data_IF_149354115566
#
_entry.id   IF_149354115566
#
_cell.length_a   1.000
_cell.length_b   1.000
_cell.length_c   1.000
_cell.angle_alpha   90.00
_cell.angle_beta   90.00
_cell.angle_gamma   90.00
#
_symmetry.space_group_name_H-M   'P 1'
#
loop_
_entity.id
_entity.type
_entity.pdbx_description
1 polymer ?
#
# COMPACT_ATOMS: atom_id res chain seq x y z
N UNK A 1 37.68 21.27 -15.56
CA UNK A 1 37.17 20.43 -14.70
C UNK A 1 35.68 20.66 -14.64
N UNK A 2 34.82 21.54 -15.64
CA UNK A 2 33.59 21.57 -15.73
C UNK A 2 32.64 20.16 -16.04
N UNK A 3 33.13 19.50 -16.93
CA UNK A 3 32.58 18.21 -17.54
C UNK A 3 32.33 17.47 -16.53
N UNK A 4 33.00 17.55 -15.52
CA UNK A 4 33.07 16.07 -14.65
C UNK A 4 31.12 16.09 -13.78
N UNK A 5 30.63 17.25 -13.73
CA UNK A 5 29.18 17.27 -12.76
C UNK A 5 28.51 17.20 -13.66
N UNK A 6 28.51 16.95 -15.16
CA UNK A 6 27.47 16.42 -15.92
C UNK A 6 26.84 14.85 -16.26
N UNK A 7 27.89 13.95 -15.72
CA UNK A 7 27.99 12.71 -15.27
C UNK A 7 27.49 11.96 -13.96
N UNK A 8 26.34 11.96 -13.87
CA UNK A 8 25.91 11.07 -12.80
C UNK A 8 25.91 10.00 -13.70
N UNK A 9 27.38 8.75 -13.53
CA UNK A 9 27.22 7.47 -14.06
C UNK A 9 25.76 6.89 -13.36
N UNK A 10 24.58 6.70 -12.95
CA UNK A 10 23.63 6.21 -12.41
C UNK A 10 23.55 4.98 -13.31
N UNK A 11 24.07 3.73 -12.19
CA UNK A 11 23.20 2.40 -13.03
C UNK A 11 21.88 2.32 -13.14
N UNK A 12 22.00 1.76 -14.50
CA UNK A 12 20.41 1.27 -14.70
C UNK A 12 19.56 0.80 -13.26
N UNK A 13 20.23 -0.13 -12.87
CA UNK A 13 19.77 -0.48 -11.04
C UNK A 13 19.14 0.89 -10.24
N UNK A 14 20.45 1.72 -10.27
CA UNK A 14 19.89 2.67 -9.77
C UNK A 14 19.18 3.79 -9.80
N UNK A 15 18.37 3.94 -10.91
CA UNK A 15 17.43 5.01 -11.45
C UNK A 15 16.37 4.06 -11.11
N UNK A 16 15.98 2.63 -11.33
CA UNK A 16 14.73 2.07 -10.91
C UNK A 16 14.82 1.66 -9.36
N UNK A 17 15.98 1.56 -8.57
CA UNK A 17 15.80 1.92 -7.46
C UNK A 17 14.84 3.15 -6.72
N UNK A 18 15.31 4.10 -7.02
CA UNK A 18 15.23 5.70 -7.24
C UNK A 18 13.92 5.87 -7.82
N UNK A 19 13.25 5.02 -8.61
CA UNK A 19 11.85 5.26 -9.37
C UNK A 19 11.36 4.30 -8.73
N UNK A 20 11.42 3.48 -7.92
CA UNK A 20 10.22 2.30 -6.95
C UNK A 20 10.09 3.49 -5.54
N UNK A 21 11.22 3.92 -5.26
CA UNK A 21 11.30 4.73 -3.90
C UNK A 21 10.29 5.77 -4.24
N UNK A 22 10.16 6.53 -5.44
CA UNK A 22 9.21 7.49 -5.54
C UNK A 22 8.26 7.06 -6.13
N UNK A 23 7.57 5.87 -6.33
CA UNK A 23 6.46 5.45 -6.64
C UNK A 23 5.68 5.13 -5.85
N UNK A 24 6.08 5.46 -4.25
CA UNK A 24 5.28 5.11 -3.14
C UNK A 24 4.87 6.70 -3.16
N UNK A 25 3.72 6.81 -2.75
CA UNK A 25 2.80 8.25 -2.79
C UNK A 25 2.07 8.14 -1.55
N UNK A 26 1.89 9.08 -0.77
CA UNK A 26 1.06 8.90 0.59
C UNK A 26 -0.01 10.21 -0.14
N UNK A 27 -1.35 10.03 -0.29
CA UNK A 27 -2.53 10.35 0.05
C UNK A 27 -2.76 10.81 1.22
N UNK A 28 -2.29 11.19 2.11
CA UNK A 28 -2.59 11.38 3.91
C UNK A 28 -3.39 12.83 3.06
N UNK A 29 -2.83 14.22 2.51
CA UNK A 29 -3.43 14.85 2.51
C UNK A 29 -4.74 15.18 1.80
N UNK A 30 -5.20 14.47 0.63
CA UNK A 30 -5.80 14.36 -0.19
C UNK A 30 -7.35 13.35 0.52
N UNK A 31 -6.24 12.35 1.48
CA UNK A 31 -7.83 11.69 2.25
C UNK A 31 -8.13 12.62 3.13
N UNK A 32 -7.41 13.90 3.74
CA UNK A 32 -7.78 14.68 4.65
C UNK A 32 -8.41 15.84 4.35
N UNK A 33 -8.73 16.22 2.96
CA UNK A 33 -9.21 17.13 2.17
C UNK A 33 -10.73 16.65 2.18
N UNK A 34 -10.53 15.21 1.58
CA UNK A 34 -11.88 14.05 0.83
C UNK A 34 -12.38 14.07 2.43
N UNK A 35 -12.08 13.93 3.53
CA UNK A 35 -12.66 13.77 4.78
C UNK A 35 -13.65 15.28 5.39
N UNK A 36 -12.76 16.48 4.96
CA UNK A 36 -13.55 17.50 5.06
C UNK A 36 -14.48 18.44 4.30
N UNK A 37 -14.53 17.75 2.83
CA UNK A 37 -15.51 18.11 1.71
C UNK A 37 -16.49 17.20 1.47
N UNK A 38 -16.99 15.64 2.87
CA UNK A 38 -17.30 14.76 2.58
C UNK A 38 -17.35 13.58 1.29
N UNK A 39 -16.63 14.17 0.71
CA UNK A 39 -16.75 13.46 -0.78
C UNK A 39 -16.94 12.18 -0.63
N UNK A 40 -17.36 11.29 -1.69
CA UNK A 40 -18.33 10.03 -2.09
C UNK A 40 -17.16 9.03 -1.32
N UNK A 41 -18.14 8.27 -0.84
CA UNK A 41 -17.24 6.92 0.05
C UNK A 41 -16.27 6.09 -0.44
N UNK A 42 -16.74 5.83 -1.77
CA UNK A 42 -16.38 4.92 -2.69
C UNK A 42 -15.23 5.41 -3.25
N UNK A 43 -14.80 6.57 -3.74
CA UNK A 43 -13.99 7.32 -4.49
C UNK A 43 -12.77 7.85 -3.17
N UNK A 44 -12.81 7.63 -2.15
CA UNK A 44 -12.14 7.86 -0.90
C UNK A 44 -11.38 6.08 -0.60
N UNK A 45 -11.89 5.28 -0.68
CA UNK A 45 -11.90 4.06 -0.53
C UNK A 45 -11.04 3.52 -1.43
N UNK A 46 -10.91 3.75 -3.11
CA UNK A 46 -10.26 3.58 -4.10
C UNK A 46 -8.60 4.00 -4.07
N UNK A 47 -8.76 5.61 -3.70
CA UNK A 47 -7.61 6.25 -3.54
C UNK A 47 -7.00 5.84 -2.10
N UNK A 48 -7.50 5.40 -1.46
CA UNK A 48 -7.04 4.96 -0.09
C UNK A 48 -6.44 3.36 -0.32
N UNK A 49 -7.14 2.85 -1.11
CA UNK A 49 -6.71 1.16 -1.47
C UNK A 49 -5.57 1.41 -2.57
N UNK A 50 -5.37 2.25 -3.60
CA UNK A 50 -4.38 2.50 -4.60
C UNK A 50 -2.98 2.58 -3.73
N UNK A 51 -2.95 3.77 -2.86
CA UNK A 51 -2.35 4.30 -1.87
C UNK A 51 -1.49 3.37 -0.84
N UNK A 52 -2.13 2.10 -0.32
CA UNK A 52 -1.53 0.89 0.82
C UNK A 52 -1.13 0.18 -0.55
N UNK A 53 -1.47 -0.52 -1.84
CA UNK A 53 -1.27 -1.21 -2.69
C UNK A 53 0.14 -0.51 -3.49
N UNK A 54 0.41 0.74 -3.91
CA UNK A 54 1.26 1.29 -4.71
C UNK A 54 2.82 0.99 -2.90
N UNK A 55 2.31 1.11 -1.96
CA UNK A 55 3.08 1.61 -0.92
C UNK A 55 3.93 -0.10 -0.91
N UNK A 56 2.77 -0.72 -0.81
CA UNK A 56 3.69 -2.33 -0.62
C UNK A 56 4.37 -2.99 -2.03
N UNK A 57 4.19 -2.55 -2.91
CA UNK A 57 4.66 -2.98 -4.34
C UNK A 57 6.29 -2.25 -4.35
N UNK A 58 5.97 -1.07 -3.85
CA UNK A 58 6.81 -0.02 -4.30
C UNK A 58 8.08 -0.55 -3.07
N UNK A 59 8.04 -0.90 -2.15
CA UNK A 59 8.90 -1.42 -0.43
C UNK A 59 9.31 -3.31 -1.07
N UNK A 60 8.78 -3.73 -1.76
CA UNK A 60 8.82 -4.93 -2.58
C UNK A 60 9.86 -4.81 -3.92
N UNK A 61 9.57 -4.24 -4.49
CA UNK A 61 10.28 -3.76 -5.59
C UNK A 61 12.00 -3.43 -5.32
N UNK A 62 11.91 -2.16 -4.25
CA UNK A 62 13.26 -1.96 -4.00
C UNK A 62 13.40 -2.84 -3.29
N UNK A 63 13.41 -3.84 -2.30
CA UNK A 63 14.04 -4.83 -1.55
C UNK A 63 14.38 -5.50 -2.56
N UNK A 64 13.83 -6.13 -3.86
CA UNK A 64 14.06 -7.12 -4.80
C UNK A 64 15.52 -6.61 -5.67
N UNK A 65 15.11 -5.29 -6.63
CA UNK A 65 16.19 -4.67 -6.81
C UNK A 65 17.59 -4.46 -6.00
N UNK A 66 17.64 -4.27 -4.87
CA UNK A 66 18.44 -4.11 -3.71
C UNK A 66 19.53 -5.48 -3.84
N UNK A 67 18.67 -6.76 -3.84
CA UNK A 67 19.21 -8.23 -4.16
C UNK A 67 19.62 -8.28 -5.43
N UNK A 68 19.54 -7.49 -6.62
CA UNK A 68 20.19 -7.82 -7.49
C UNK A 68 21.13 -6.88 -7.71
N UNK A 69 21.31 -5.30 -6.90
CA UNK A 69 22.33 -4.71 -6.86
C UNK A 69 23.74 -5.31 -7.06
N UNK A 70 24.75 -4.90 -8.21
CA UNK A 70 25.95 -5.48 -8.22
C UNK A 70 25.98 -6.76 -9.31
N UNK A 71 24.98 -7.31 -9.61
CA UNK A 71 24.83 -8.18 -11.09
C UNK A 71 24.60 -7.30 -12.16
N UNK A 72 25.08 -8.22 -13.20
CA UNK A 72 24.95 -7.45 -14.45
C UNK A 72 23.61 -7.60 -15.19
N UNK A 73 23.21 -6.78 -15.69
CA UNK A 73 21.76 -6.17 -16.11
C UNK A 73 21.48 -7.16 -17.26
N UNK A 74 21.38 -8.27 -17.52
CA UNK A 74 20.84 -9.38 -18.69
C UNK A 74 18.91 -9.43 -18.59
N UNK A 75 18.92 -9.41 -20.01
CA UNK A 75 17.42 -10.00 -19.97
C UNK A 75 17.25 -10.97 -18.82
N UNK A 76 18.00 -11.83 -18.64
CA UNK A 76 17.57 -12.76 -18.02
C UNK A 76 17.28 -12.17 -16.56
N UNK A 77 17.99 -11.67 -15.74
CA UNK A 77 17.83 -10.98 -14.72
C UNK A 77 17.41 -10.05 -14.01
N UNK A 78 16.16 -9.63 -15.63
CA UNK A 78 15.37 -8.84 -15.22
C UNK A 78 13.88 -9.74 -15.16
N UNK A 79 13.91 -10.90 -15.95
CA UNK A 79 12.70 -11.55 -15.83
C UNK A 79 13.37 -12.75 -14.39
N UNK A 80 14.33 -12.86 -13.70
CA UNK A 80 14.50 -13.61 -12.89
C UNK A 80 14.04 -12.26 -11.26
N UNK A 81 14.16 -11.04 -11.65
CA UNK A 81 14.04 -10.15 -10.45
C UNK A 81 12.12 -10.17 -10.84
N UNK A 82 11.85 -9.89 -11.71
CA UNK A 82 9.93 -10.08 -12.02
C UNK A 82 9.61 -11.55 -11.20
N UNK A 83 9.99 -12.89 -10.76
CA UNK A 83 10.04 -13.69 -10.67
C UNK A 83 10.09 -13.71 -9.31
N UNK A 84 11.29 -13.68 -8.74
CA UNK A 84 11.13 -13.28 -7.72
C UNK A 84 10.53 -12.14 -6.24
N UNK A 85 10.20 -10.97 -7.39
CA UNK A 85 9.72 -10.07 -6.75
C UNK A 85 7.66 -10.75 -6.87
N UNK A 86 7.43 -11.26 -7.81
CA UNK A 86 6.09 -12.01 -7.66
C UNK A 86 5.71 -13.07 -6.51
N UNK A 87 7.17 -14.15 -6.09
CA UNK A 87 7.26 -14.88 -5.43
C UNK A 87 7.37 -14.36 -4.05
N UNK A 88 7.80 -13.37 -4.18
CA UNK A 88 8.03 -12.57 -2.65
C UNK A 88 6.88 -12.14 -2.08
N UNK A 89 5.88 -11.37 -3.19
CA UNK A 89 5.03 -10.59 -2.96
C UNK A 89 4.05 -11.92 -2.55
N UNK A 90 3.52 -12.71 -3.40
CA UNK A 90 2.24 -13.33 -3.14
C UNK A 90 2.58 -14.62 -1.72
N UNK A 91 3.49 -14.71 -1.59
CA UNK A 91 3.87 -15.59 -0.44
C UNK A 91 3.15 -14.54 0.59
N UNK A 92 4.30 -13.50 0.97
CA UNK A 92 4.29 -12.89 1.97
C UNK A 92 2.42 -12.46 2.31
N UNK A 93 2.06 -12.26 1.18
CA UNK A 93 0.58 -11.81 1.06
C UNK A 93 0.08 -13.15 1.77
N UNK A 94 0.01 -14.13 1.24
CA UNK A 94 -0.34 -15.44 1.78
C UNK A 94 -0.50 -15.51 3.17
N UNK A 95 0.80 -15.83 3.88
CA UNK A 95 1.48 -15.61 5.24
C UNK A 95 0.62 -14.62 6.09
N UNK A 96 0.50 -13.69 5.27
CA UNK A 96 -0.12 -12.65 6.36
C UNK A 96 -1.75 -12.58 6.60
N UNK A 97 -1.97 -13.43 5.37
CA UNK A 97 -4.12 -13.33 5.67
C UNK A 97 -3.70 -14.92 6.69
N UNK A 98 -3.00 -15.79 6.44
CA UNK A 98 -2.78 -17.01 6.95
C UNK A 98 -2.93 -16.43 8.74
N UNK A 99 -2.11 -15.49 9.00
CA UNK A 99 -1.83 -15.20 10.30
C UNK A 99 -2.92 -14.24 11.12
N UNK A 100 -3.94 -13.61 9.77
CA UNK A 100 -4.86 -13.05 10.45
C UNK A 100 -6.38 -13.95 10.61
N UNK A 101 -6.79 -15.06 9.50
CA UNK A 101 -7.44 -15.79 9.56
C UNK A 101 -6.84 -16.65 11.23
N UNK A 102 -5.91 -17.04 11.42
CA UNK A 102 -5.68 -18.03 12.68
C UNK A 102 -6.12 -17.30 14.04
N UNK A 103 -5.43 -15.92 14.14
CA UNK A 103 -6.50 -14.60 15.03
C UNK A 103 -7.55 -14.81 15.27
N UNK A 104 -8.23 -14.37 13.98
CA UNK A 104 -9.52 -14.98 13.60
C UNK A 104 -10.09 -16.16 14.86
N UNK A 105 -9.94 -16.84 13.92
CA UNK A 105 -10.16 -18.65 14.42
C UNK A 105 -9.96 -18.50 16.18
N UNK A 106 -8.89 -18.25 16.49
CA UNK A 106 -8.36 -18.23 17.94
C UNK A 106 -9.43 -17.29 19.08
N UNK A 107 -9.80 -16.23 18.47
CA UNK A 107 -10.51 -15.31 19.17
C UNK A 107 -12.20 -15.76 18.75
N UNK A 108 -12.32 -16.30 17.94
CA UNK A 108 -13.79 -17.07 18.00
C UNK A 108 -14.28 -18.50 18.35
N UNK A 109 -12.78 -19.13 19.04
CA UNK A 109 -12.96 -20.38 19.38
C UNK A 109 -12.85 -20.25 20.77
N UNK A 110 -12.18 -19.33 21.07
CA UNK A 110 -11.68 -18.60 22.79
C UNK A 110 -12.40 -17.99 23.50
N UNK A 111 -12.74 -18.32 24.96
CA UNK A 111 -13.24 -17.59 25.54
C UNK A 111 -12.63 -16.33 26.25
N UNK A 112 -11.55 -15.64 25.41
CA UNK A 112 -11.15 -14.81 25.65
C UNK A 112 -11.45 -13.24 25.60
N UNK A 113 -12.50 -13.32 24.73
CA UNK A 113 -13.09 -11.97 24.53
C UNK A 113 -13.96 -11.48 25.91
N UNK A 114 -13.62 -12.20 27.17
CA UNK A 114 -14.21 -12.21 28.40
C UNK A 114 -13.26 -10.87 29.07
N UNK A 115 -12.25 -11.20 28.53
CA UNK A 115 -10.34 -10.30 29.07
C UNK A 115 -10.30 -9.12 27.98
N UNK A 116 -10.91 -7.94 28.10
CA UNK A 116 -10.57 -7.02 26.71
C UNK A 116 -9.25 -6.73 27.09
N UNK A 117 -8.33 -6.81 27.78
CA UNK A 117 -7.09 -6.45 27.74
C UNK A 117 -6.30 -7.72 27.11
N UNK A 118 -6.54 -8.97 27.48
CA UNK A 118 -5.53 -10.00 27.12
C UNK A 118 -6.29 -10.28 25.45
N UNK A 119 -7.48 -9.98 24.71
CA UNK A 119 -7.89 -9.89 23.67
C UNK A 119 -6.86 -8.71 22.87
N UNK A 120 -6.68 -8.03 23.19
CA UNK A 120 -6.20 -6.58 22.49
C UNK A 120 -4.84 -6.72 22.30
N UNK A 121 -4.31 -7.25 23.55
CA UNK A 121 -2.70 -7.48 23.17
C UNK A 121 -2.48 -9.13 22.15
N UNK A 122 -2.89 -10.17 22.39
CA UNK A 122 -3.32 -11.06 21.12
C UNK A 122 -3.23 -10.59 20.11
N UNK A 123 -4.54 -9.51 19.79
CA UNK A 123 -4.49 -8.86 18.33
C UNK A 123 -2.98 -8.02 17.91
N UNK A 124 -2.76 -7.28 19.18
CA UNK A 124 -1.49 -6.65 18.42
C UNK A 124 0.23 -8.06 18.35
N UNK A 125 0.13 -8.57 19.55
CA UNK A 125 1.12 -10.25 19.06
C UNK A 125 1.28 -10.44 17.95
N UNK A 126 -0.10 -11.23 17.42
CA UNK A 126 0.09 -11.53 16.22
C UNK A 126 0.14 -10.78 14.93
N UNK A 127 0.05 -9.62 15.29
CA UNK A 127 0.27 -8.73 14.00
C UNK A 127 1.88 -8.70 13.91
N UNK A 128 2.63 -8.53 14.94
CA UNK A 128 4.02 -8.42 15.44
C UNK A 128 4.59 -9.48 15.06
N UNK A 129 3.94 -10.93 15.32
CA UNK A 129 4.76 -12.14 14.99
C UNK A 129 4.89 -12.52 13.28
N UNK A 130 3.66 -11.80 12.73
CA UNK A 130 3.17 -12.19 11.24
C UNK A 130 4.44 -11.40 10.63
N UNK A 131 4.56 -10.06 10.88
CA UNK A 131 5.63 -9.52 10.70
C UNK A 131 7.42 -10.11 10.84
N UNK A 132 7.31 -9.95 12.03
CA UNK A 132 8.78 -11.02 12.09
C UNK A 132 9.22 -12.31 12.02
N UNK A 133 7.94 -13.04 11.36
CA UNK A 133 8.10 -14.57 10.42
C UNK A 133 8.07 -14.25 9.17
N UNK A 134 7.67 -13.67 8.73
CA UNK A 134 7.98 -12.94 7.29
C UNK A 134 9.33 -12.86 7.17
N UNK A 135 9.66 -11.84 7.95
CA UNK A 135 11.27 -11.64 7.75
C UNK A 135 12.21 -12.69 8.03
N UNK A 136 11.99 -13.71 8.55
CA UNK A 136 12.96 -14.69 9.17
C UNK A 136 12.98 -15.80 7.90
N UNK A 137 11.61 -15.96 6.96
CA UNK A 137 11.93 -17.22 6.38
C UNK A 137 11.98 -16.16 4.90
N UNK A 138 12.72 -14.89 4.58
CA UNK A 138 13.06 -14.09 3.68
C UNK A 138 12.56 -13.34 2.65
N UNK A 139 11.32 -13.39 3.43
CA UNK A 139 9.99 -12.73 2.60
C UNK A 139 9.68 -11.23 3.18
N UNK A 140 9.13 -10.54 2.47
CA UNK A 140 8.45 -9.25 3.24
C UNK A 140 7.66 -9.36 4.18
N UNK A 141 7.96 -8.38 5.26
CA UNK A 141 7.33 -8.73 6.47
C UNK A 141 6.46 -7.42 6.74
N UNK A 142 6.44 -6.53 5.81
CA UNK A 142 5.44 -5.13 5.42
C UNK A 142 4.41 -5.89 5.08
N UNK A 143 4.40 -6.53 3.96
CA UNK A 143 3.68 -6.79 2.93
C UNK A 143 2.82 -7.80 3.82
N UNK A 144 3.06 -8.79 4.46
CA UNK A 144 2.71 -9.79 5.75
C UNK A 144 1.74 -9.21 6.58
N UNK A 145 2.37 -8.19 6.98
CA UNK A 145 1.90 -7.07 8.33
C UNK A 145 0.53 -6.37 7.56
N UNK A 146 0.60 -6.27 6.69
CA UNK A 146 -0.58 -5.11 5.94
C UNK A 146 -1.72 -6.10 5.41
N UNK A 147 -1.68 -7.36 4.89
CA UNK A 147 -2.50 -8.31 4.61
C UNK A 147 -3.55 -8.93 5.80
N UNK A 148 -2.54 -9.07 6.54
CA UNK A 148 -2.65 -9.48 8.33
C UNK A 148 -3.78 -8.44 8.91
N UNK A 149 -3.12 -6.91 8.86
CA UNK A 149 -4.12 -6.30 9.30
C UNK A 149 -5.94 -6.22 8.63
N UNK A 150 -5.44 -6.12 7.03
CA UNK A 150 -6.71 -6.28 6.14
C UNK A 150 -7.28 -7.61 6.93
N UNK A 151 -7.19 -8.70 7.31
CA UNK A 151 -7.50 -9.85 7.41
C UNK A 151 -8.59 -9.74 8.76
N UNK A 152 -7.55 -9.24 9.56
CA UNK A 152 -7.82 -9.03 11.48
C UNK A 152 -9.23 -7.66 11.06
N UNK A 153 -9.32 -6.75 10.19
CA UNK A 153 -10.06 -6.03 10.32
C UNK A 153 -11.48 -6.32 9.82
N UNK A 154 -11.34 -7.27 8.56
CA UNK A 154 -12.26 -7.67 8.06
C UNK A 154 -13.39 -9.10 8.92
N UNK A 155 -12.42 -9.82 9.62
CA UNK A 155 -12.90 -11.45 9.98
C UNK A 155 -12.80 -11.10 11.98
N UNK A 156 -11.32 -10.77 12.48
CA UNK A 156 -11.40 -10.51 13.91
C UNK A 156 -12.18 -9.13 14.46
N UNK A 157 -12.72 -8.39 13.99
CA UNK A 157 -12.93 -7.41 14.27
C UNK A 157 -14.33 -7.55 14.84
N UNK A 158 -15.27 -8.09 14.06
CA UNK A 158 -16.92 -8.96 14.53
C UNK A 158 -16.82 -9.28 15.45
N UNK A 159 -15.56 -10.41 15.61
CA UNK A 159 -15.40 -11.51 16.40
C UNK A 159 -14.96 -10.53 18.22
N UNK A 160 -14.63 -9.44 18.10
CA UNK A 160 -14.14 -9.00 19.04
C UNK A 160 -15.31 -8.21 20.31
N UNK A 161 -15.08 -8.37 21.89
CA UNK A 161 -15.75 -7.29 22.25
C UNK A 161 -15.82 -5.71 22.01
N UNK A 162 -16.92 -5.05 22.26
CA UNK A 162 -16.97 -3.79 21.96
C UNK A 162 -15.99 -2.88 22.87
N UNK A 163 -15.38 -3.35 24.00
CA UNK A 163 -14.60 -2.58 24.71
C UNK A 163 -12.93 -2.83 23.65
N UNK A 164 -12.85 -3.84 23.60
CA UNK A 164 -11.72 -4.67 22.90
C UNK A 164 -11.37 -3.61 21.45
N UNK A 165 -12.61 -3.86 20.72
CA UNK A 165 -12.72 -2.95 19.54
C UNK A 165 -12.44 -1.28 19.77
N UNK A 166 -12.65 -0.95 20.48
CA UNK A 166 -12.44 0.81 21.23
C UNK A 166 -10.92 0.71 21.40
N UNK A 167 -10.65 0.60 22.42
CA UNK A 167 -8.96 0.17 22.96
C UNK A 167 -8.07 -0.26 21.96
N UNK A 168 -8.58 -1.12 20.68
CA UNK A 168 -7.52 -1.61 19.55
C UNK A 168 -7.44 -0.31 18.70
N UNK A 169 -8.31 0.09 18.44
CA UNK A 169 -8.70 1.47 17.58
C UNK A 169 -7.69 2.37 18.04
N UNK A 170 -7.77 2.74 19.48
CA UNK A 170 -7.25 4.09 19.67
C UNK A 170 -5.87 3.39 20.14
N UNK A 171 -5.33 2.85 20.28
CA UNK A 171 -3.96 2.07 20.49
C UNK A 171 -3.43 2.35 19.24
N UNK A 172 -3.54 2.14 17.90
CA UNK A 172 -2.78 1.64 16.75
C UNK A 172 -3.18 3.39 15.72
N UNK A 173 -4.49 4.44 16.20
CA UNK A 173 -4.51 5.35 15.94
C UNK A 173 -3.32 6.34 16.62
N UNK A 174 -3.10 5.95 17.40
CA UNK A 174 -1.92 6.61 18.77
C UNK A 174 -0.71 6.39 18.11
N UNK A 175 -0.56 4.90 17.77
CA UNK A 175 0.81 4.48 17.18
C UNK A 175 1.02 4.99 16.06
N UNK A 176 -0.37 5.13 14.93
CA UNK A 176 -0.05 5.80 13.61
C UNK A 176 0.44 6.92 13.64
N UNK A 177 -0.07 8.21 14.48
CA UNK A 177 0.18 9.52 14.62
C UNK A 177 1.51 9.78 14.96
N UNK A 178 1.67 8.50 16.07
CA UNK A 178 3.20 8.88 16.53
C UNK A 178 4.57 8.84 16.38
N UNK A 179 4.11 7.56 14.87
CA UNK A 179 5.40 6.87 13.97
C UNK A 179 5.30 8.40 12.99
N UNK A 180 3.88 8.66 12.28
CA UNK A 180 4.47 10.09 11.19
C UNK A 180 4.96 11.16 12.19
N UNK A 181 4.53 11.43 12.95
CA UNK A 181 5.53 12.81 13.94
C UNK A 181 7.31 12.03 14.04
N UNK A 182 7.27 11.12 14.32
CA UNK A 182 8.65 10.30 14.21
C UNK A 182 9.34 10.44 13.31
N UNK A 183 8.76 9.84 11.94
CA UNK A 183 8.98 10.30 10.12
C UNK A 183 9.72 12.12 10.00
N UNK A 184 8.62 12.50 10.43
CA UNK A 184 8.82 13.79 10.10
C UNK A 184 9.85 14.72 10.44
N UNK A 185 10.04 14.51 12.17
CA UNK A 185 11.52 15.31 13.12
C UNK A 185 13.02 14.14 12.34
N UNK A 186 12.83 13.16 12.43
CA UNK A 186 13.50 12.47 11.85
C UNK A 186 14.05 12.80 10.31
N UNK A 187 13.44 13.02 9.27
CA UNK A 187 13.36 13.53 8.04
C UNK A 187 14.10 14.75 8.23
N UNK A 188 13.15 15.60 9.32
CA UNK A 188 14.05 17.00 9.19
C UNK A 188 15.20 17.52 10.11
N UNK A 189 15.41 16.33 11.30
CA UNK A 189 17.20 16.34 11.61
C UNK A 189 18.15 15.80 10.11
N UNK A 190 17.54 14.46 9.36
CA UNK A 190 18.90 14.17 8.75
C UNK A 190 18.91 14.62 7.56
N UNK A 191 17.95 15.97 6.93
CA UNK A 191 18.36 16.79 6.18
C UNK A 191 19.31 18.11 6.14
N UNK A 192 20.00 18.27 8.01
CA UNK A 192 20.26 19.37 8.61
C UNK A 192 21.28 18.47 8.92
N UNK A 193 21.89 17.87 9.45
CA UNK A 193 22.45 16.70 9.84
C UNK A 193 23.99 15.69 9.06
N UNK A 194 23.33 15.71 7.70
CA UNK A 194 24.02 14.70 6.17
C UNK A 194 24.64 15.60 5.98
N UNK A 195 26.69 15.35 6.33
CA UNK A 195 27.79 15.72 6.06
C UNK A 195 28.16 15.59 4.56
N UNK A 196 27.05 14.81 4.27
CA UNK A 196 27.19 14.15 2.51
C UNK A 196 26.47 14.31 1.44
N UNK A 197 25.74 15.59 1.88
CA UNK A 197 24.25 15.85 1.03
C UNK A 197 25.05 16.50 -0.46
N UNK A 198 25.18 16.37 -1.32
CA UNK A 198 25.65 17.04 -2.44
C UNK A 198 24.02 17.97 -3.07
N UNK A 199 23.34 18.84 -2.95
CA UNK A 199 22.67 19.25 -3.28
C UNK A 199 22.57 19.30 -5.08
N UNK A 200 21.84 18.91 -6.13
CA UNK A 200 22.01 19.15 -7.33
C UNK A 200 20.76 19.76 -7.50
N UNK A 201 20.47 20.71 -7.98
CA UNK A 201 19.16 22.01 -8.25
C UNK A 201 18.59 20.91 -9.82
N UNK A 202 19.50 21.40 -10.56
CA UNK A 202 18.85 20.31 -11.92
C UNK A 202 18.54 18.70 -11.74
N UNK A 203 19.16 17.65 -11.05
CA UNK A 203 18.49 16.71 -10.79
C UNK A 203 17.01 16.59 -9.84
N UNK A 204 16.83 17.59 -9.10
CA UNK A 204 15.52 17.73 -8.26
C UNK A 204 14.84 18.62 -9.33
N UNK A 205 14.65 19.76 -9.75
CA UNK A 205 13.47 19.53 -11.14
C UNK A 205 13.63 18.79 -11.54
N UNK A 206 14.42 18.08 -12.64
CA UNK A 206 13.95 17.19 -13.69
C UNK A 206 13.66 15.87 -13.05
N UNK A 207 13.47 15.37 -11.17
CA UNK A 207 13.20 14.23 -10.90
C UNK A 207 11.39 14.51 -10.37
N UNK A 208 11.34 16.38 -10.48
CA UNK A 208 9.81 16.49 -10.08
C UNK A 208 9.10 16.69 -11.26
N UNK A 209 9.74 17.28 -12.27
CA UNK A 209 9.05 16.81 -14.06
C UNK A 209 8.63 15.60 -14.24
N UNK A 210 9.66 14.76 -13.91
CA UNK A 210 9.58 12.94 -14.40
C UNK A 210 8.20 12.49 -13.46
N UNK A 211 8.13 13.07 -12.28
CA UNK A 211 6.98 12.23 -11.09
C UNK A 211 5.90 12.74 -11.80
N UNK A 212 5.87 13.99 -12.39
CA UNK A 212 4.35 14.45 -12.64
C UNK A 212 3.90 13.74 -13.96
N UNK A 213 4.90 13.44 -14.83
CA UNK A 213 4.62 13.47 -15.95
C UNK A 213 4.85 11.45 -16.22
N UNK A 214 4.87 11.24 -15.05
CA UNK A 214 4.75 9.85 -14.71
C UNK A 214 3.51 9.03 -14.34
N UNK A 215 3.38 10.07 -13.22
CA UNK A 215 1.39 10.49 -12.81
C UNK A 215 0.80 10.33 -13.78
N UNK A 216 0.97 11.52 -14.46
CA UNK A 216 0.14 11.70 -15.86
C UNK A 216 0.04 10.21 -16.32
N UNK A 217 0.82 9.79 -16.80
CA UNK A 217 0.74 8.69 -17.92
C UNK A 217 0.54 7.60 -16.78
N UNK A 218 0.54 7.15 -16.15
CA UNK A 218 -0.37 6.53 -15.10
C UNK A 218 -1.51 6.01 -15.66
N UNK A 219 -2.33 8.03 -14.92
CA UNK A 219 -3.68 7.85 -14.07
C UNK A 219 -4.23 7.83 -15.47
N UNK A 220 -4.02 8.21 -16.49
CA UNK A 220 -5.13 9.05 -17.45
C UNK A 220 -5.77 7.72 -18.54
N UNK A 221 -4.32 6.94 -18.74
CA UNK A 221 -5.13 5.58 -19.77
C UNK A 221 -6.03 4.38 -18.60
N UNK A 222 -5.68 4.64 -17.36
CA UNK A 222 -5.99 3.65 -16.79
C UNK A 222 -7.98 4.09 -16.14
N UNK A 223 -7.60 5.50 -16.51
CA UNK A 223 -9.38 6.00 -15.83
C UNK A 223 -9.98 5.98 -17.59
N UNK A 224 -9.12 6.04 -18.41
CA UNK A 224 -9.74 6.16 -19.76
C UNK A 224 -10.38 4.73 -19.72
N UNK A 225 -9.99 3.75 -19.79
CA UNK A 225 -9.75 2.08 -20.06
C UNK A 225 -11.21 2.20 -19.01
N UNK A 226 -11.39 2.34 -17.69
CA UNK A 226 -12.04 1.92 -16.90
C UNK A 226 -13.89 2.97 -16.93
N UNK A 227 -13.67 3.84 -17.54
CA UNK A 227 -14.34 4.89 -18.03
C UNK A 227 -15.15 3.90 -19.29
N UNK A 228 -14.58 3.49 -20.16
CA UNK A 228 -14.97 2.70 -21.45
C UNK A 228 -15.43 1.48 -20.97
N UNK A 229 -15.19 0.69 -19.98
CA UNK A 229 -15.57 -0.02 -19.21
C UNK A 229 -16.91 0.19 -18.16
N UNK A 230 -17.25 0.80 -17.94
CA UNK A 230 -18.36 1.27 -17.43
C UNK A 230 -19.58 1.44 -18.26
N UNK A 231 -19.19 2.50 -19.12
CA UNK A 231 -19.90 2.68 -20.03
C UNK A 231 -20.34 1.74 -20.89
N UNK A 232 -19.88 0.61 -21.41
CA UNK A 232 -19.94 -0.53 -21.97
C UNK A 232 -20.94 -1.46 -20.87
N UNK A 233 -20.56 -1.55 -19.53
CA UNK A 233 -21.72 -1.79 -18.43
C UNK A 233 -22.96 -1.20 -18.25
N UNK A 234 -23.33 -0.23 -18.38
CA UNK A 234 -24.41 1.17 -18.05
C UNK A 234 -25.26 0.30 -19.60
N UNK A 235 -24.68 0.48 -20.56
CA UNK A 235 -25.17 0.16 -21.85
C UNK A 235 -25.76 -1.09 -21.75
N UNK A 236 -25.04 -2.72 -21.12
CA UNK A 236 -25.62 -3.73 -20.99
C UNK A 236 -26.36 -3.49 -19.65
N UNK A 237 -26.60 -2.81 -19.05
CA UNK A 237 -27.64 -3.19 -18.19
C UNK A 237 -29.03 -2.53 -18.96
N UNK A 238 -28.80 -1.16 -19.50
CA UNK A 238 -30.07 -0.76 -20.37
C UNK A 238 -30.54 -2.10 -21.08
N UNK A 239 -29.92 -2.30 -22.12
CA UNK A 239 -30.24 -3.43 -23.30
C UNK A 239 -30.77 -4.69 -22.40
N UNK A 240 -30.45 -4.96 -20.82
CA UNK A 240 -31.09 -6.34 -20.60
C UNK A 240 -32.16 -5.81 -19.97
N UNK A 241 -32.26 -4.50 -19.86
CA UNK A 241 -33.67 -4.13 -19.08
C UNK A 241 -34.73 -3.70 -19.84
N UNK A 242 -34.55 -2.96 -21.14
CA UNK A 242 -35.40 -2.96 -21.88
C UNK A 242 -36.23 -4.52 -22.83
N UNK A 243 -36.03 -5.58 -22.22
CA UNK A 243 -36.40 -6.55 -22.48
C UNK A 243 -37.64 -7.20 -21.34
N UNK A 244 -37.91 -6.70 -20.83
CA UNK A 244 -38.96 -6.75 -19.82
C UNK A 244 -40.03 -5.92 -20.05
N UNK A 245 -41.58 -6.36 -20.92
CA UNK A 245 -42.55 -5.72 -20.59
C UNK A 245 -42.89 -4.80 -19.44
N UNK A 246 -42.60 -3.43 -19.43
CA UNK A 246 -43.29 -2.86 -18.48
C UNK A 246 -44.82 -3.47 -18.01
N UNK A 247 -45.20 -3.66 -16.79
CA UNK A 247 -46.57 -3.98 -16.64
C UNK A 247 -47.59 -2.49 -16.56
N UNK A 248 -48.72 -2.44 -17.13
CA UNK A 248 -49.56 -1.00 -17.26
C UNK A 248 -49.54 -0.58 -15.87
N UNK A 249 -49.13 0.89 -16.12
CA UNK A 249 -49.94 1.57 -15.14
C UNK A 249 -51.42 1.82 -15.00
N UNK A 250 -51.87 1.00 -14.21
CA UNK A 250 -53.61 1.06 -14.34
C UNK A 250 -53.47 0.78 -12.26
N UNK A 251 -53.75 1.84 -11.61
CA UNK A 251 -54.65 2.14 -10.51
C UNK A 251 -53.27 2.18 -9.61
N UNK A 252 -53.65 3.58 -8.74
CA UNK A 252 -54.78 4.85 -8.61
C UNK A 252 -53.24 5.72 -7.56
#
# INVERSE_FOLDING_TARGET
>A
SSLYLLRPHLSLIECLIFGSTLSATDPVTILAIFNTYKVDPQLYNIIFGESILNDAVSIVMFETLNTLRGSKLTLSSLFSGTTIFAAVFSLSMILGIMYGLACSLLLKHTKVGLFSDLESCIVMLVAYTSYFFSNSVGMSGIVSLLFCGITLKHYAYHSMSRKTQRSTRFFFHTLSSLSENFIFIYLGLSLFTGDHLVYRPFLILFTIFAVIVSRYCAVFPIAWILNKISDMRAQHRHTSSSGFPQPPAFLS
#
